data_IF_647773590632
#
_entry.id   IF_647773590632
#
_cell.length_a   1.000
_cell.length_b   1.000
_cell.length_c   1.000
_cell.angle_alpha   90.00
_cell.angle_beta   90.00
_cell.angle_gamma   90.00
#
_symmetry.space_group_name_H-M   'P 1'
#
loop_
_entity.id
_entity.type
_entity.pdbx_description
1 polymer ?
#
# COMPACT_ATOMS: atom_id res chain seq x y z
N UNK A 1 1.75 14.24 2.58
CA UNK A 1 1.06 14.38 1.52
C UNK A 1 0.13 12.97 2.15
N UNK A 2 -1.43 13.56 2.39
CA UNK A 2 -1.99 12.25 3.22
C UNK A 2 -3.13 11.84 1.52
N UNK A 3 -2.88 11.07 1.10
CA UNK A 3 -3.21 10.08 -0.05
C UNK A 3 -4.65 9.44 0.66
N UNK A 4 -5.78 9.96 -0.39
CA UNK A 4 -6.77 9.72 -0.11
C UNK A 4 -6.72 7.95 -0.08
N UNK A 5 -7.59 7.20 0.40
CA UNK A 5 -7.84 5.79 0.23
C UNK A 5 -8.23 5.05 -1.24
N UNK A 6 -8.79 6.12 -2.19
CA UNK A 6 -9.13 6.08 -3.72
C UNK A 6 -7.69 5.82 -4.20
N UNK A 7 -6.85 6.95 -3.73
CA UNK A 7 -5.86 6.76 -4.45
C UNK A 7 -4.49 5.85 -4.11
N UNK A 8 -4.82 5.25 -2.78
CA UNK A 8 -4.15 4.48 -2.24
C UNK A 8 -4.02 3.15 -2.93
N UNK A 9 -5.46 3.10 -3.29
CA UNK A 9 -6.13 1.76 -3.89
C UNK A 9 -5.66 1.61 -5.27
N UNK A 10 -5.47 3.08 -6.26
CA UNK A 10 -5.14 2.97 -7.79
C UNK A 10 -3.48 3.03 -7.43
N UNK A 11 -2.68 3.58 -6.98
CA UNK A 11 -1.28 3.25 -6.51
C UNK A 11 -0.87 1.96 -6.27
N UNK A 12 -1.89 1.21 -5.25
CA UNK A 12 -1.21 -0.81 -5.37
C UNK A 12 -1.67 -1.28 -6.37
N UNK A 13 -3.06 -0.96 -6.94
CA UNK A 13 -3.04 -2.09 -8.42
C UNK A 13 -2.17 -1.71 -9.38
N UNK A 14 -1.70 -0.19 -9.85
CA UNK A 14 -0.88 0.28 -10.08
C UNK A 14 1.07 -0.60 -10.44
N UNK A 15 1.64 -0.50 -9.58
CA UNK A 15 2.07 -1.14 -8.78
C UNK A 15 2.24 -2.61 -8.71
N UNK A 16 1.47 -3.17 -8.55
CA UNK A 16 0.89 -4.62 -8.75
C UNK A 16 1.63 -5.40 -10.12
N UNK A 17 0.92 -4.14 -10.89
CA UNK A 17 0.80 -4.29 -12.32
C UNK A 17 2.48 -4.44 -13.15
N UNK A 18 2.71 -3.50 -12.47
CA UNK A 18 4.61 -2.86 -12.37
C UNK A 18 5.35 -4.58 -12.01
N UNK A 19 4.91 -4.60 -10.86
CA UNK A 19 5.86 -6.03 -10.31
C UNK A 19 5.66 -6.89 -10.88
N UNK A 20 4.22 -7.60 -11.72
CA UNK A 20 4.26 -8.41 -12.78
C UNK A 20 5.01 -8.30 -14.26
N UNK A 21 5.46 -6.92 -14.56
CA UNK A 21 6.16 -6.53 -15.62
C UNK A 21 7.80 -6.41 -15.38
N UNK A 22 7.94 -6.68 -13.81
CA UNK A 22 9.88 -6.25 -13.58
C UNK A 22 9.79 -7.84 -13.07
N UNK A 23 9.00 -8.61 -13.35
CA UNK A 23 9.26 -10.26 -12.60
C UNK A 23 10.48 -11.38 -13.34
N UNK A 24 11.16 -10.07 -14.38
CA UNK A 24 12.37 -10.75 -14.98
C UNK A 24 13.58 -10.08 -14.06
N UNK A 25 13.26 -8.85 -13.33
CA UNK A 25 14.16 -8.64 -12.55
C UNK A 25 14.03 -8.53 -10.96
N UNK A 26 14.46 -9.54 -10.32
CA UNK A 26 14.54 -10.35 -9.15
C UNK A 26 14.74 -8.23 -8.22
N UNK A 27 15.58 -8.26 -7.96
CA UNK A 27 15.67 -7.06 -7.26
C UNK A 27 14.90 -5.93 -7.57
N UNK A 28 14.39 -5.56 -8.15
CA UNK A 28 13.69 -4.35 -8.90
C UNK A 28 12.12 -5.01 -8.46
N UNK A 29 11.68 -6.65 -8.22
CA UNK A 29 10.43 -7.01 -7.70
C UNK A 29 10.19 -6.96 -6.38
N UNK A 30 11.59 -7.18 -5.72
CA UNK A 30 11.60 -7.04 -4.16
C UNK A 30 11.30 -5.52 -3.62
N UNK A 31 11.66 -4.62 -4.58
CA UNK A 31 11.53 -3.03 -3.82
C UNK A 31 9.95 -2.58 -4.30
N UNK A 32 9.41 -2.83 -5.83
CA UNK A 32 8.34 -2.59 -5.37
C UNK A 32 7.00 -3.34 -4.52
N UNK A 33 7.43 -4.28 -4.24
CA UNK A 33 7.03 -5.04 -2.77
C UNK A 33 6.67 -4.38 -1.57
N UNK A 34 8.03 -3.54 -1.41
CA UNK A 34 8.58 -3.28 -0.31
C UNK A 34 7.44 -1.53 -0.24
N UNK A 35 7.18 -0.84 -1.18
CA UNK A 35 6.39 0.23 -1.63
C UNK A 35 5.06 -0.25 -1.57
N UNK A 36 4.30 -1.62 -2.28
CA UNK A 36 3.38 -1.91 -1.67
C UNK A 36 3.04 -2.32 -0.36
N UNK A 37 3.83 -2.59 0.09
CA UNK A 37 3.85 -3.12 1.87
C UNK A 37 3.75 -1.72 2.39
N UNK A 38 4.23 -0.73 2.49
CA UNK A 38 3.98 0.29 3.32
C UNK A 38 2.68 0.61 3.03
N UNK A 39 2.26 1.26 1.92
CA UNK A 39 1.38 1.26 1.00
C UNK A 39 -0.11 0.73 1.84
N UNK A 40 -0.04 -0.38 2.12
CA UNK A 40 -1.42 -1.06 2.56
C UNK A 40 -1.11 -0.66 4.15
N UNK A 41 0.29 -0.82 4.72
CA UNK A 41 0.57 -0.50 5.91
C UNK A 41 -0.41 0.60 6.48
N UNK A 42 -0.02 1.76 5.77
CA UNK A 42 -0.36 3.15 5.76
C UNK A 42 -1.97 2.91 5.93
N UNK A 43 -2.65 2.40 4.90
CA UNK A 43 -4.39 2.46 4.13
C UNK A 43 -4.64 1.64 5.72
N UNK A 44 -4.18 0.44 6.33
CA UNK A 44 -4.69 -0.09 7.76
C UNK A 44 -4.44 0.84 9.02
N UNK A 45 -3.36 1.62 9.15
CA UNK A 45 -3.29 2.63 9.71
C UNK A 45 -4.14 3.74 9.97
N UNK A 46 -4.67 4.06 9.11
CA UNK A 46 -5.73 5.18 8.82
C UNK A 46 -7.41 4.28 8.98
N UNK A 47 -7.31 3.38 8.73
CA UNK A 47 -8.47 2.72 9.49
C UNK A 47 -8.58 2.35 11.25
N UNK A 48 -7.43 2.25 11.91
CA UNK A 48 -7.48 2.18 13.20
C UNK A 48 -7.24 3.19 14.10
N UNK A 49 -6.83 4.21 13.67
CA UNK A 49 -6.89 5.52 13.87
C UNK A 49 -8.50 6.31 14.02
N UNK A 50 -9.13 5.54 12.89
CA UNK A 50 -10.62 6.04 12.64
C UNK A 50 -11.67 5.43 13.93
N UNK A 51 -10.53 4.27 14.41
CA UNK A 51 -11.79 3.71 15.93
C UNK A 51 -11.79 4.43 16.93
N UNK A 52 -12.96 4.98 17.09
CA UNK A 52 -13.26 5.63 18.33
C UNK A 52 -13.22 5.09 19.27
N UNK A 53 -12.56 5.70 20.57
CA UNK A 53 -12.16 4.73 22.06
C UNK A 53 -13.29 4.43 22.84
N UNK A 54 -13.88 2.49 22.69
CA UNK A 54 -14.93 2.24 23.31
C UNK A 54 -14.50 2.70 24.46
N UNK A 55 -15.61 3.56 25.08
CA UNK A 55 -15.47 3.37 26.71
C UNK A 55 -15.14 1.88 27.65
N UNK A 56 -14.28 1.78 28.07
CA UNK A 56 -13.97 1.21 29.15
C UNK A 56 -15.19 1.61 30.63
#
# INVERSE_FOLDING_TARGET
MILSEKDKKIIISALKKEKRRLFTSQSKASDVQEVIDKIEQSRRNSKTNEVTPSKL
#
